data_IF_928412193172
#
_entry.id   IF_928412193172
#
_cell.length_a   1.000
_cell.length_b   1.000
_cell.length_c   1.000
_cell.angle_alpha   90.00
_cell.angle_beta   90.00
_cell.angle_gamma   90.00
#
_symmetry.space_group_name_H-M   'P 1'
#
loop_
_entity.id
_entity.type
_entity.pdbx_description
1 polymer ?
#
# COMPACT_ATOMS: atom_id res chain seq x y z
N UNK A 1 -1.27 -23.61 4.46
CA UNK A 1 -1.61 -23.45 5.45
C UNK A 1 -0.92 -22.64 6.90
N UNK A 2 -1.39 -21.80 7.92
CA UNK A 2 -0.94 -21.10 8.75
C UNK A 2 -0.95 -21.21 10.13
N UNK A 3 -0.59 -20.76 11.13
CA UNK A 3 -0.62 -21.00 12.11
C UNK A 3 -0.36 -19.42 12.98
N UNK A 4 -1.13 -18.75 14.05
CA UNK A 4 -0.65 -17.90 14.52
C UNK A 4 -0.45 -17.55 16.47
N UNK A 5 0.81 -17.00 16.59
CA UNK A 5 0.87 -17.18 17.92
C UNK A 5 0.62 -15.69 18.99
N UNK A 6 0.05 -15.55 19.92
CA UNK A 6 -0.13 -14.20 21.17
C UNK A 6 0.71 -14.11 22.05
N UNK A 7 1.83 -14.01 22.10
CA UNK A 7 2.75 -13.71 23.42
C UNK A 7 2.20 -13.23 24.46
N UNK A 8 2.19 -13.99 25.55
CA UNK A 8 1.14 -13.37 26.91
C UNK A 8 1.63 -12.36 27.56
N UNK A 9 2.74 -11.66 27.23
CA UNK A 9 2.89 -9.45 27.30
C UNK A 9 2.17 -9.12 26.40
N UNK A 10 1.22 -7.93 27.10
CA UNK A 10 0.22 -7.00 26.53
C UNK A 10 1.29 -6.21 25.50
N UNK A 11 0.58 -5.85 24.49
CA UNK A 11 1.39 -5.25 23.47
C UNK A 11 2.54 -5.75 22.79
N UNK A 12 2.94 -7.46 22.66
CA UNK A 12 3.84 -8.00 21.74
C UNK A 12 3.00 -8.23 20.45
N UNK A 13 3.95 -8.28 19.11
CA UNK A 13 3.50 -8.18 18.04
C UNK A 13 3.18 -9.57 17.59
N UNK A 14 1.87 -9.57 17.26
CA UNK A 14 1.57 -11.01 16.91
C UNK A 14 2.65 -11.59 16.08
N UNK A 15 3.17 -13.33 16.40
CA UNK A 15 3.61 -14.26 16.20
C UNK A 15 3.13 -15.01 14.80
N UNK A 16 3.62 -14.54 13.33
CA UNK A 16 2.65 -15.69 12.18
C UNK A 16 3.52 -16.17 11.70
N UNK A 17 3.07 -17.60 11.43
CA UNK A 17 4.07 -18.63 10.23
C UNK A 17 3.55 -18.98 9.42
N UNK A 18 4.26 -19.25 8.29
CA UNK A 18 3.47 -19.33 7.16
C UNK A 18 3.99 -20.37 6.62
N UNK A 19 3.29 -21.86 6.15
CA UNK A 19 3.74 -22.58 5.48
C UNK A 19 3.77 -22.59 3.64
N UNK A 20 4.35 -22.55 3.05
CA UNK A 20 5.03 -21.90 1.76
C UNK A 20 4.72 -22.94 0.87
N UNK A 21 4.56 -24.53 1.55
CA UNK A 21 4.87 -25.43 0.49
C UNK A 21 3.11 -25.88 0.21
N UNK A 22 2.73 -25.66 1.36
CA UNK A 22 0.88 -25.54 1.02
C UNK A 22 0.61 -24.81 0.48
N UNK A 23 0.61 -23.28 0.93
CA UNK A 23 -0.01 -22.20 0.33
C UNK A 23 0.19 -21.98 -1.35
N UNK A 24 1.54 -22.08 -1.63
CA UNK A 24 1.89 -21.89 -2.95
C UNK A 24 1.85 -23.57 -3.57
N UNK A 25 1.65 -24.45 -3.07
CA UNK A 25 1.73 -25.72 -3.41
C UNK A 25 3.11 -26.26 -4.10
N UNK A 26 4.04 -25.62 -3.45
CA UNK A 26 6.09 -26.30 -3.64
C UNK A 26 6.33 -27.55 -3.06
N UNK A 27 6.06 -28.34 -4.30
CA UNK A 27 6.46 -29.78 -3.85
C UNK A 27 8.60 -29.86 -4.35
N UNK A 28 8.65 -29.96 -2.24
CA UNK A 28 9.98 -29.95 -1.88
C UNK A 28 10.12 -31.02 -0.78
N UNK A 29 11.45 -31.50 -0.52
CA UNK A 29 11.76 -32.15 0.75
C UNK A 29 11.77 -31.41 1.77
N UNK A 30 12.55 -29.94 1.19
CA UNK A 30 12.03 -28.95 2.42
C UNK A 30 11.21 -28.34 2.64
N UNK A 31 10.54 -28.00 3.62
CA UNK A 31 9.76 -27.37 4.27
C UNK A 31 10.05 -25.56 4.15
N UNK A 32 9.57 -24.64 3.43
CA UNK A 32 9.93 -23.05 3.62
C UNK A 32 8.58 -22.87 4.35
N UNK A 33 9.33 -22.11 5.22
CA UNK A 33 8.29 -21.03 5.54
C UNK A 33 8.52 -19.57 5.49
N UNK A 34 7.35 -18.87 5.91
CA UNK A 34 7.59 -17.49 5.91
C UNK A 34 7.46 -17.05 7.51
N UNK A 35 8.18 -16.54 8.32
CA UNK A 35 7.64 -16.18 9.89
C UNK A 35 7.78 -14.49 9.57
N UNK A 36 6.81 -14.23 10.63
CA UNK A 36 6.51 -12.88 10.87
C UNK A 36 6.86 -12.70 12.29
N UNK A 37 7.73 -11.87 12.83
CA UNK A 37 7.66 -11.09 13.98
C UNK A 37 8.31 -12.10 15.35
N UNK A 38 9.23 -13.25 14.69
CA UNK A 38 10.04 -14.24 15.60
C UNK A 38 11.49 -14.61 15.71
N UNK A 39 12.14 -13.79 14.66
CA UNK A 39 13.19 -14.09 13.91
C UNK A 39 14.08 -14.55 14.60
N UNK A 40 14.40 -13.88 16.10
CA UNK A 40 15.12 -14.45 17.45
C UNK A 40 14.63 -15.90 17.83
N UNK A 41 13.68 -16.57 17.25
CA UNK A 41 13.20 -17.39 17.35
C UNK A 41 13.64 -19.01 16.27
N UNK A 42 14.40 -18.01 15.49
CA UNK A 42 15.01 -19.09 14.33
C UNK A 42 16.33 -19.62 14.12
N UNK A 43 16.87 -20.54 13.92
CA UNK A 43 18.28 -20.64 13.93
C UNK A 43 19.11 -19.70 12.99
N UNK A 44 20.29 -19.03 13.24
CA UNK A 44 20.55 -18.26 11.49
C UNK A 44 21.11 -18.91 10.62
N UNK A 45 20.94 -20.54 10.90
CA UNK A 45 21.57 -21.33 9.52
C UNK A 45 20.53 -21.56 8.65
N UNK A 46 18.95 -20.92 8.91
CA UNK A 46 18.16 -21.53 8.60
C UNK A 46 16.99 -20.28 8.03
N UNK A 47 17.51 -19.04 8.07
CA UNK A 47 17.11 -17.75 7.56
C UNK A 47 17.41 -17.87 5.94
N UNK A 48 16.93 -18.16 5.09
CA UNK A 48 17.23 -17.77 3.63
C UNK A 48 17.29 -16.07 3.30
N UNK A 49 16.03 -15.36 3.62
CA UNK A 49 16.31 -14.02 4.02
C UNK A 49 15.74 -13.58 4.94
N UNK A 50 15.86 -12.00 4.70
CA UNK A 50 14.50 -10.99 6.34
C UNK A 50 14.48 -9.68 5.92
N UNK A 51 13.51 -9.59 5.66
CA UNK A 51 12.73 -8.22 5.20
C UNK A 51 11.90 -7.46 6.48
N UNK A 52 12.15 -6.33 6.25
CA UNK A 52 11.70 -5.29 7.51
C UNK A 52 10.30 -4.74 6.51
N UNK A 53 9.48 -4.39 6.53
CA UNK A 53 8.14 -4.15 6.40
C UNK A 53 7.41 -3.07 7.45
N UNK A 54 6.97 -2.15 7.27
CA UNK A 54 6.36 -1.84 7.82
C UNK A 54 4.86 -1.90 7.34
N UNK A 55 3.66 -1.98 8.30
CA UNK A 55 2.53 -1.41 7.75
C UNK A 55 1.58 -0.83 8.22
N UNK A 56 0.37 -0.21 7.61
CA UNK A 56 0.04 1.18 8.24
C UNK A 56 -1.27 0.91 8.87
N UNK A 57 -1.14 1.42 10.35
CA UNK A 57 -2.05 1.30 11.01
C UNK A 57 -3.12 2.17 10.90
N UNK A 58 -4.38 1.75 10.48
CA UNK A 58 -6.00 2.29 9.95
C UNK A 58 -5.75 2.94 11.29
N UNK A 59 -6.25 3.97 11.48
CA UNK A 59 -7.04 5.13 12.76
C UNK A 59 -8.11 5.96 11.97
N UNK A 60 -8.76 6.58 12.60
CA UNK A 60 -9.50 7.08 12.14
C UNK A 60 -9.67 8.76 11.47
N UNK A 61 -8.02 9.15 11.48
CA UNK A 61 -7.76 10.08 11.56
C UNK A 61 -6.62 9.67 10.45
N UNK A 62 -6.32 8.42 9.87
CA UNK A 62 -5.80 8.00 8.76
C UNK A 62 -6.97 8.35 7.41
N UNK A 63 -7.96 7.42 7.98
CA UNK A 63 -8.98 7.46 7.05
C UNK A 63 -9.26 8.91 6.44
N UNK A 64 -9.80 9.79 7.58
CA UNK A 64 -9.61 11.28 7.24
C UNK A 64 -8.95 11.98 6.24
N UNK A 65 -7.68 11.74 6.80
CA UNK A 65 -5.65 12.25 6.13
C UNK A 65 -5.90 11.60 4.58
N UNK A 66 -6.54 10.33 4.22
CA UNK A 66 -6.97 9.98 2.81
C UNK A 66 -7.78 10.75 2.40
N UNK A 67 -9.33 10.89 2.53
CA UNK A 67 -9.91 11.59 2.03
C UNK A 67 -9.27 12.91 1.29
N UNK A 68 -8.93 13.73 2.44
CA UNK A 68 -8.23 14.98 1.94
C UNK A 68 -7.34 15.17 0.89
N UNK A 69 -6.51 13.54 1.06
CA UNK A 69 -5.36 13.77 -0.19
C UNK A 69 -5.76 13.15 -1.25
N UNK A 70 -7.17 12.27 -1.66
CA UNK A 70 -8.06 12.17 -3.13
C UNK A 70 -8.89 13.93 -3.37
N UNK A 71 -9.59 14.71 -2.06
CA UNK A 71 -9.83 15.78 -2.49
C UNK A 71 -9.07 16.87 -3.13
N UNK A 72 -7.62 16.44 -2.64
CA UNK A 72 -7.01 17.62 -3.47
C UNK A 72 -5.73 16.99 -4.60
N UNK A 73 -5.74 16.15 -5.07
CA UNK A 73 -5.58 15.44 -6.29
C UNK A 73 -5.54 16.05 -7.23
N UNK A 74 -4.74 16.36 -8.21
CA UNK A 74 -4.52 17.09 -9.51
C UNK A 74 -4.11 18.77 -9.15
N UNK A 75 -4.09 19.15 -7.94
CA UNK A 75 -3.64 20.71 -6.96
C UNK A 75 -2.08 20.79 -7.27
N UNK A 76 -1.92 21.92 -8.38
CA UNK A 76 -0.21 22.41 -8.48
C UNK A 76 -0.11 21.45 -9.42
N UNK A 77 -0.24 20.38 -10.55
CA UNK A 77 0.24 19.48 -10.84
C UNK A 77 0.84 18.38 -10.14
N UNK A 78 0.20 18.45 -8.70
CA UNK A 78 0.58 17.09 -8.10
C UNK A 78 -0.70 15.90 -7.99
N UNK A 79 0.02 15.00 -8.25
CA UNK A 79 -0.80 13.39 -7.47
C UNK A 79 -0.27 12.92 -6.95
N UNK A 80 -1.20 11.95 -6.23
CA UNK A 80 -0.81 10.93 -5.02
C UNK A 80 -1.95 9.49 -5.52
N UNK A 81 -0.97 8.44 -5.66
CA UNK A 81 -1.66 7.25 -5.87
C UNK A 81 -0.76 6.29 -4.61
N UNK A 82 -1.34 4.81 -4.17
CA UNK A 82 -0.96 4.51 -3.47
C UNK A 82 -2.03 3.49 -2.22
N UNK A 83 -1.83 2.25 -1.58
CA UNK A 83 -2.81 1.04 -1.30
C UNK A 83 -3.06 2.56 -0.42
N UNK A 84 -2.31 3.06 0.67
CA UNK A 84 -3.25 3.92 2.23
C UNK A 84 -4.08 4.78 1.63
N UNK A 85 -4.50 5.35 0.18
CA UNK A 85 -6.05 5.81 -0.20
C UNK A 85 -6.97 5.28 -0.20
N UNK A 86 -7.21 3.98 -0.01
CA UNK A 86 -8.04 3.21 0.21
C UNK A 86 -8.15 2.64 1.65
N UNK A 87 -8.29 1.07 1.52
CA UNK A 87 -7.89 -0.20 2.71
C UNK A 87 -6.73 -0.64 2.90
N UNK A 88 -5.79 -0.37 1.86
CA UNK A 88 -4.20 -1.03 2.11
C UNK A 88 -4.03 -1.89 1.25
N UNK A 89 -4.80 -2.48 0.32
CA UNK A 89 -4.73 -4.03 -0.21
C UNK A 89 -3.87 -3.11 -1.89
N UNK A 90 -3.60 -4.38 -2.73
CA UNK A 90 -2.87 -4.33 -3.79
C UNK A 90 -3.92 -3.39 -4.70
N UNK A 91 -5.21 -4.02 -4.65
CA UNK A 91 -6.33 -3.20 -5.55
C UNK A 91 -6.22 -1.97 -5.51
N UNK A 92 -6.60 -1.38 -4.17
CA UNK A 92 -6.54 0.06 -3.59
C UNK A 92 -5.11 0.72 -4.42
N UNK A 93 -4.16 0.35 -4.04
CA UNK A 93 -2.98 0.81 -5.20
C UNK A 93 -2.99 0.81 -6.61
N UNK A 94 -3.88 -0.08 -7.27
CA UNK A 94 -3.53 0.00 -8.92
C UNK A 94 -5.30 1.07 -8.83
N UNK A 95 -6.05 0.79 -8.11
CA UNK A 95 -7.79 2.19 -8.20
C UNK A 95 -7.14 3.04 -8.50
N UNK A 96 -5.99 3.37 -7.54
CA UNK A 96 -5.56 4.94 -7.25
C UNK A 96 -4.64 5.11 -8.20
N UNK A 97 -3.56 4.51 -8.77
CA UNK A 97 -3.30 4.85 -9.80
C UNK A 97 -3.69 4.84 -11.01
N UNK A 98 -4.74 4.57 -11.42
CA UNK A 98 -5.52 4.74 -13.01
C UNK A 98 -6.43 5.98 -12.19
N UNK A 99 -7.08 6.18 -11.25
CA UNK A 99 -7.79 7.49 -10.94
C UNK A 99 -6.65 8.76 -11.59
N UNK A 100 -5.70 8.87 -11.01
CA UNK A 100 -4.57 9.71 -11.35
C UNK A 100 -4.12 9.60 -13.05
N UNK A 101 -3.92 8.50 -13.50
CA UNK A 101 -3.71 8.48 -14.80
C UNK A 101 -4.93 9.25 -15.65
N UNK A 102 -6.17 8.99 -15.02
CA UNK A 102 -7.68 9.39 -16.09
C UNK A 102 -7.67 10.98 -15.56
N UNK A 103 -7.14 11.36 -14.47
CA UNK A 103 -7.33 12.56 -14.12
C UNK A 103 -6.30 13.57 -14.83
N UNK A 104 -4.95 13.05 -15.17
CA UNK A 104 -3.99 13.16 -15.89
C UNK A 104 -4.25 13.46 -17.49
N UNK A 105 -4.66 12.39 -18.10
CA UNK A 105 -5.31 12.37 -19.48
C UNK A 105 -6.32 13.18 -19.96
N UNK A 106 -7.11 13.63 -18.59
CA UNK A 106 -8.30 14.88 -18.90
C UNK A 106 -7.63 16.20 -18.96
N UNK A 107 -6.37 16.52 -18.79
CA UNK A 107 -5.94 17.50 -18.58
C UNK A 107 -5.21 17.99 -19.94
N UNK A 108 -4.85 16.75 -20.82
CA UNK A 108 -3.80 16.63 -22.26
C UNK A 108 -4.90 16.45 -23.19
N UNK A 109 -6.19 16.02 -22.85
CA UNK A 109 -7.21 15.69 -24.29
C UNK A 109 -7.41 16.88 -25.02
N UNK A 110 -7.37 17.47 -26.01
CA UNK A 110 -7.89 18.46 -27.13
C UNK A 110 -8.97 19.21 -26.82
N UNK A 111 -10.02 18.04 -26.23
CA UNK A 111 -11.40 18.31 -25.94
C UNK A 111 -11.93 19.35 -25.32
N UNK A 112 -10.67 19.81 -24.02
CA UNK A 112 -11.11 20.90 -22.98
C UNK A 112 -10.24 22.62 -23.17
N UNK A 113 -9.42 22.63 -24.10
CA UNK A 113 -9.01 23.64 -24.23
C UNK A 113 -9.49 25.17 -24.76
N UNK A 114 -10.37 24.96 -25.28
CA UNK A 114 -11.30 25.86 -26.12
C UNK A 114 -12.13 26.63 -25.59
N UNK A 115 -11.75 26.65 -24.33
CA UNK A 115 -12.80 27.84 -23.38
C UNK A 115 -12.29 29.00 -22.72
N UNK A 116 -10.77 29.00 -22.43
CA UNK A 116 -10.17 29.54 -21.62
C UNK A 116 -8.97 30.97 -22.27
N UNK A 117 -9.12 30.62 -23.48
CA UNK A 117 -8.29 32.05 -23.87
C UNK A 117 -8.82 33.39 -23.85
N UNK A 118 -10.09 33.50 -23.40
CA UNK A 118 -10.99 34.71 -22.97
C UNK A 118 -11.62 35.02 -21.59
N UNK A 119 -10.45 35.60 -20.67
CA UNK A 119 -10.31 36.70 -19.81
C UNK A 119 -9.04 37.22 -19.07
N UNK A 120 -8.08 38.18 -19.77
CA UNK A 120 -7.69 39.46 -19.83
C UNK A 120 -7.11 39.54 -17.96
N UNK A 121 -5.84 39.67 -18.03
CA UNK A 121 -5.45 41.15 -17.15
C UNK A 121 -6.01 40.97 -16.03
N UNK A 122 -4.92 40.92 -14.98
CA UNK A 122 -4.33 41.83 -13.64
C UNK A 122 -4.31 41.20 -12.47
N UNK A 123 -2.96 41.05 -12.19
CA UNK A 123 -2.06 41.50 -10.89
C UNK A 123 -0.65 42.17 -11.40
N UNK A 124 -0.19 43.01 -11.12
CA UNK A 124 1.50 43.59 -10.81
C UNK A 124 1.81 42.87 -8.95
#
# INVERSE_FOLDING_TARGET
SWNYWLRQRQQERAVLNYNMNILQGLKSDTTFCVTLNATESISPSKIIDSFNYSHPVFSLESVAAARKIRDCNGRNRTWFAGAYLGNGFHEDGVVSGRRVADGINRLVSPATQDVASLDRVAYA
#
